data_IF_907464233318
#
_entry.id   IF_907464233318
#
_cell.length_a   1.000
_cell.length_b   1.000
_cell.length_c   1.000
_cell.angle_alpha   90.00
_cell.angle_beta   90.00
_cell.angle_gamma   90.00
#
_symmetry.space_group_name_H-M   'P 1'
#
loop_
_entity.id
_entity.type
_entity.pdbx_description
1 polymer ?
#
# COMPACT_ATOMS: atom_id res chain seq x y z
N UNK A 1 -41.51 33.78 21.78
CA UNK A 1 -41.35 32.76 21.65
C UNK A 1 -41.36 32.54 19.96
N UNK A 2 -40.41 32.84 19.09
CA UNK A 2 -40.47 33.11 17.66
C UNK A 2 -40.82 31.57 17.30
N UNK A 3 -41.28 31.31 16.46
CA UNK A 3 -42.18 29.72 15.47
C UNK A 3 -40.76 29.91 14.56
N UNK A 4 -39.95 28.99 14.32
CA UNK A 4 -39.57 29.21 13.27
C UNK A 4 -40.12 27.86 12.29
N UNK A 5 -40.60 28.45 11.29
CA UNK A 5 -41.27 28.11 10.08
C UNK A 5 -40.47 26.95 9.86
N UNK A 6 -41.31 25.84 9.25
CA UNK A 6 -41.25 24.06 8.95
C UNK A 6 -40.00 24.31 7.76
N UNK A 7 -40.43 25.54 6.51
CA UNK A 7 -39.48 25.36 5.21
C UNK A 7 -38.40 25.66 5.86
N UNK A 8 -38.29 26.93 6.80
CA UNK A 8 -36.90 27.34 7.12
C UNK A 8 -36.07 26.85 8.33
N UNK A 9 -36.78 25.38 8.71
CA UNK A 9 -36.31 24.21 9.57
C UNK A 9 -35.65 23.36 8.06
N UNK A 10 -36.51 23.41 7.48
CA UNK A 10 -35.82 22.09 6.24
C UNK A 10 -35.24 23.01 5.83
N UNK A 11 -34.72 23.95 5.70
CA UNK A 11 -33.63 24.73 4.71
C UNK A 11 -32.08 24.29 5.45
N UNK A 12 -32.08 24.25 6.79
CA UNK A 12 -31.24 24.46 7.61
C UNK A 12 -31.30 23.19 7.82
N UNK A 13 -31.77 22.57 7.60
CA UNK A 13 -30.78 21.13 7.99
C UNK A 13 -30.76 20.44 6.57
N UNK A 14 -30.98 20.83 5.70
CA UNK A 14 -30.21 20.99 4.36
C UNK A 14 -28.79 21.04 4.09
N UNK A 15 -29.10 22.52 4.47
CA UNK A 15 -27.43 23.14 4.76
C UNK A 15 -26.80 22.48 5.26
N UNK A 16 -27.36 22.46 6.91
CA UNK A 16 -25.95 21.39 7.48
C UNK A 16 -26.07 19.91 7.07
N UNK A 17 -26.67 19.35 6.07
CA UNK A 17 -26.57 18.02 5.86
C UNK A 17 -25.42 18.14 4.71
N UNK A 18 -25.54 19.40 4.07
CA UNK A 18 -25.22 19.10 2.69
C UNK A 18 -23.25 20.13 3.43
N UNK A 19 -23.59 20.67 4.22
CA UNK A 19 -21.76 21.39 5.46
C UNK A 19 -21.37 20.04 5.72
N UNK A 20 -22.44 18.86 6.01
CA UNK A 20 -21.79 17.80 6.66
C UNK A 20 -20.80 16.63 5.78
N UNK A 21 -21.39 16.95 4.57
CA UNK A 21 -21.03 16.37 3.18
C UNK A 21 -19.62 16.86 2.86
N UNK A 22 -19.82 18.09 2.46
CA UNK A 22 -19.01 18.72 2.30
C UNK A 22 -17.19 19.05 3.34
N UNK A 23 -17.89 19.17 4.53
CA UNK A 23 -16.70 19.00 5.92
C UNK A 23 -15.80 17.40 5.49
N UNK A 24 -17.03 16.49 5.16
CA UNK A 24 -16.31 14.99 5.70
C UNK A 24 -15.72 15.04 3.53
N UNK A 25 -16.26 15.77 2.82
CA UNK A 25 -15.38 15.96 1.64
C UNK A 25 -14.21 16.77 1.75
N UNK A 26 -13.73 17.57 2.88
CA UNK A 26 -12.76 18.40 2.87
C UNK A 26 -11.38 18.07 3.51
N UNK A 27 -11.44 17.12 3.89
CA UNK A 27 -10.30 16.12 4.02
C UNK A 27 -10.28 15.52 2.41
N UNK A 28 -9.69 16.08 1.41
CA UNK A 28 -9.58 15.61 0.43
C UNK A 28 -8.24 14.44 0.37
N UNK A 29 -9.04 13.13 -0.06
CA UNK A 29 -8.18 12.10 0.02
C UNK A 29 -6.65 12.29 -0.15
N UNK A 30 -6.48 11.03 0.46
CA UNK A 30 -4.79 11.27 0.46
C UNK A 30 -4.03 10.84 -1.19
N UNK A 31 -4.81 9.79 -1.95
CA UNK A 31 -4.45 9.27 -2.90
C UNK A 31 -4.53 10.56 -3.99
N UNK A 32 -5.84 11.29 -3.91
CA UNK A 32 -5.78 12.26 -4.66
C UNK A 32 -4.65 13.45 -4.90
N UNK A 33 -4.47 13.92 -3.26
CA UNK A 33 -3.43 14.74 -3.38
C UNK A 33 -2.45 14.40 -3.98
N UNK A 34 -2.03 12.86 -3.79
CA UNK A 34 -0.52 12.24 -3.98
C UNK A 34 -0.95 12.24 -5.89
N UNK A 35 -1.75 11.94 -6.06
CA UNK A 35 -1.87 11.35 -7.52
C UNK A 35 -3.63 12.41 -8.09
N UNK A 36 -3.12 13.50 -8.35
CA UNK A 36 -4.70 13.75 -8.95
C UNK A 36 -4.85 13.37 -10.22
N UNK A 37 -4.20 12.50 -11.28
CA UNK A 37 -4.48 11.93 -12.05
C UNK A 37 -5.72 11.05 -11.89
N UNK A 38 -5.97 10.26 -10.79
CA UNK A 38 -6.99 8.99 -10.34
C UNK A 38 -8.41 9.62 -10.00
N UNK A 39 -8.51 11.05 -10.57
CA UNK A 39 -9.97 11.94 -10.04
C UNK A 39 -10.05 11.59 -11.93
N UNK A 40 -9.22 11.67 -12.95
CA UNK A 40 -9.58 11.56 -14.29
C UNK A 40 -9.66 10.23 -14.79
N UNK A 41 -9.17 9.31 -13.85
CA UNK A 41 -9.55 7.77 -14.07
C UNK A 41 -10.86 7.23 -13.70
N UNK A 42 -11.27 7.84 -12.72
CA UNK A 42 -12.24 7.41 -11.95
C UNK A 42 -13.33 8.29 -11.95
N UNK A 43 -13.48 9.16 -13.44
CA UNK A 43 -14.34 10.03 -13.81
C UNK A 43 -14.95 10.97 -13.15
N UNK A 44 -13.76 12.16 -12.34
CA UNK A 44 -14.29 13.20 -11.28
C UNK A 44 -15.04 12.76 -10.29
N UNK A 45 -14.93 11.13 -9.85
CA UNK A 45 -15.87 10.71 -9.14
C UNK A 45 -15.03 10.98 -7.55
N UNK A 46 -14.77 12.21 -6.67
CA UNK A 46 -14.22 11.83 -5.68
C UNK A 46 -14.42 11.05 -4.34
N UNK A 47 -15.82 10.66 -4.56
CA UNK A 47 -16.55 9.93 -3.64
C UNK A 47 -16.24 7.96 -3.59
N UNK A 48 -15.54 7.78 -4.88
CA UNK A 48 -15.16 6.84 -5.18
C UNK A 48 -13.78 6.33 -5.40
N UNK A 49 -13.03 7.93 -5.39
CA UNK A 49 -11.60 7.54 -4.83
C UNK A 49 -11.34 7.66 -3.72
N UNK A 50 -12.27 8.01 -2.43
CA UNK A 50 -12.69 8.46 -1.41
C UNK A 50 -12.81 6.60 -0.72
N UNK A 51 -13.58 5.94 -1.29
CA UNK A 51 -14.34 4.64 -1.29
C UNK A 51 -12.66 3.42 -1.44
N UNK A 52 -12.26 3.84 -2.34
CA UNK A 52 -10.73 2.82 -2.40
C UNK A 52 -9.81 2.74 -1.50
N UNK A 53 -9.81 4.53 -1.17
CA UNK A 53 -8.96 4.58 0.23
C UNK A 53 -9.35 4.33 1.17
N UNK A 54 -10.61 4.26 1.61
CA UNK A 54 -10.96 3.52 3.15
C UNK A 54 -10.90 1.98 2.50
N UNK A 55 -11.24 1.54 1.57
CA UNK A 55 -10.92 -0.23 1.36
C UNK A 55 -9.69 -0.45 1.81
N UNK A 56 -8.87 0.39 0.78
CA UNK A 56 -7.25 -0.34 1.05
C UNK A 56 -6.59 0.06 2.56
N UNK A 57 -7.01 1.30 3.03
CA UNK A 57 -6.78 0.91 4.38
C UNK A 57 -7.77 -0.03 5.61
N UNK A 58 -8.70 -0.42 5.14
CA UNK A 58 -9.68 -1.44 5.92
C UNK A 58 -8.84 -2.43 5.70
N UNK A 59 -8.41 -2.89 4.72
CA UNK A 59 -7.67 -4.22 4.29
C UNK A 59 -6.23 -3.85 4.75
N UNK A 60 -5.50 -2.86 5.43
CA UNK A 60 -4.31 -3.33 6.11
C UNK A 60 -5.17 -3.39 7.71
N UNK A 61 -5.93 -2.81 8.03
CA UNK A 61 -6.26 -2.99 9.28
C UNK A 61 -6.63 -4.36 9.90
N UNK A 62 -7.55 -4.99 8.81
CA UNK A 62 -8.08 -6.51 9.36
C UNK A 62 -7.09 -7.18 8.83
N UNK A 63 -6.00 -7.05 8.22
CA UNK A 63 -5.15 -8.18 8.03
C UNK A 63 -4.08 -7.85 9.21
N UNK A 64 -3.88 -6.71 10.09
CA UNK A 64 -3.28 -6.85 11.02
C UNK A 64 -3.67 -7.53 12.37
N UNK A 65 -5.16 -7.14 12.49
CA UNK A 65 -6.50 -7.79 13.34
C UNK A 65 -6.16 -9.11 13.33
N UNK A 66 -6.62 -9.83 12.17
CA UNK A 66 -6.20 -11.07 11.61
C UNK A 66 -4.79 -12.52 11.94
N UNK A 67 -4.01 -11.14 11.57
CA UNK A 67 -2.41 -11.71 11.23
C UNK A 67 -2.04 -11.74 13.84
N UNK A 68 -2.50 -10.99 13.87
CA UNK A 68 -2.15 -11.02 15.03
C UNK A 68 -2.73 -12.15 16.05
N UNK A 69 -4.35 -11.73 15.91
CA UNK A 69 -5.19 -12.84 16.48
C UNK A 69 -4.75 -14.26 16.44
N UNK A 70 -4.00 -14.51 15.74
CA UNK A 70 -3.49 -16.15 15.78
C UNK A 70 -2.15 -16.43 16.78
N UNK A 71 -1.33 -15.50 17.28
CA UNK A 71 -0.59 -15.62 18.00
C UNK A 71 -0.87 -15.15 19.52
N UNK A 72 -1.33 -13.88 19.41
CA UNK A 72 -1.35 -13.07 20.57
C UNK A 72 -2.59 -12.19 20.96
N UNK A 73 -3.50 -13.34 20.64
CA UNK A 73 -5.32 -13.09 21.03
C UNK A 73 -5.86 -12.11 21.26
N UNK A 74 -5.32 -11.19 19.45
CA UNK A 74 -5.71 -9.83 19.32
C UNK A 74 -5.23 -8.76 19.93
N UNK A 75 -4.25 -8.63 20.69
CA UNK A 75 -3.19 -7.68 21.31
C UNK A 75 -2.26 -7.62 20.33
N UNK A 76 -1.75 -6.28 20.01
CA UNK A 76 -0.52 -6.14 19.22
C UNK A 76 0.76 -6.54 20.27
N UNK A 77 1.69 -7.08 19.27
CA UNK A 77 3.19 -7.60 19.65
C UNK A 77 4.13 -6.99 20.60
N UNK A 78 4.43 -7.42 21.70
CA UNK A 78 5.84 -6.38 22.26
C UNK A 78 7.06 -6.27 20.97
N UNK A 79 8.14 -5.32 21.31
CA UNK A 79 9.24 -5.17 20.81
C UNK A 79 9.98 -6.04 21.15
N UNK A 80 9.85 -6.89 22.44
CA UNK A 80 10.80 -8.26 22.38
C UNK A 80 10.32 -9.57 21.99
N UNK A 81 8.77 -9.55 21.30
CA UNK A 81 7.96 -10.62 20.47
C UNK A 81 8.71 -10.57 19.24
N UNK A 82 9.02 -9.34 18.53
CA UNK A 82 8.53 -8.70 17.49
C UNK A 82 9.80 -9.14 17.13
N UNK A 83 11.37 -9.06 17.89
CA UNK A 83 12.26 -9.21 17.66
C UNK A 83 12.93 -10.69 17.91
N UNK A 84 12.26 -11.49 18.64
CA UNK A 84 12.71 -12.90 18.78
C UNK A 84 12.61 -13.88 17.02
N UNK A 85 14.11 -14.66 17.32
CA UNK A 85 14.27 -15.46 15.99
C UNK A 85 13.45 -16.58 16.22
N UNK A 86 12.63 -17.12 15.32
CA UNK A 86 11.73 -17.77 14.84
C UNK A 86 11.87 -19.30 14.04
N UNK A 87 12.87 -18.74 13.20
CA UNK A 87 13.33 -20.00 12.53
C UNK A 87 14.97 -19.03 11.80
N UNK A 88 15.29 -19.85 11.16
CA UNK A 88 16.86 -19.63 10.02
C UNK A 88 16.46 -19.62 8.60
N UNK A 89 16.07 -18.99 7.31
CA UNK A 89 16.04 -19.46 6.52
C UNK A 89 17.11 -20.27 5.71
N UNK A 90 17.30 -20.76 4.52
CA UNK A 90 17.83 -21.86 3.77
C UNK A 90 19.69 -21.17 3.75
N UNK A 91 20.17 -19.76 3.90
CA UNK A 91 20.95 -19.31 4.01
C UNK A 91 21.60 -19.11 5.46
N UNK A 92 20.68 -19.68 6.45
CA UNK A 92 21.33 -19.57 7.64
C UNK A 92 20.91 -18.18 8.84
N UNK A 93 20.43 -17.03 7.47
CA UNK A 93 19.78 -16.21 8.13
C UNK A 93 18.94 -15.86 9.10
N UNK A 94 18.57 -15.27 9.92
CA UNK A 94 17.53 -15.33 11.30
C UNK A 94 16.38 -14.64 10.35
N UNK A 95 15.35 -15.40 10.46
CA UNK A 95 14.17 -14.88 10.38
C UNK A 95 13.55 -14.65 11.65
N UNK A 96 13.19 -13.31 11.87
CA UNK A 96 12.43 -12.61 13.13
C UNK A 96 10.69 -13.01 13.29
N UNK A 97 10.11 -12.66 14.53
CA UNK A 97 8.73 -12.91 14.24
C UNK A 97 8.30 -12.04 13.71
N UNK A 98 8.41 -10.46 13.66
CA UNK A 98 8.24 -9.34 12.73
C UNK A 98 8.33 -9.52 11.25
N UNK A 99 9.27 -10.63 10.67
CA UNK A 99 9.54 -11.04 9.39
C UNK A 99 8.26 -12.17 8.79
N UNK A 100 7.61 -13.09 9.97
CA UNK A 100 7.13 -14.30 10.03
C UNK A 100 5.28 -13.01 9.62
N UNK A 101 5.29 -12.23 10.91
CA UNK A 101 3.50 -11.67 10.74
C UNK A 101 3.47 -10.96 9.65
N UNK A 102 4.68 -10.16 9.29
CA UNK A 102 5.03 -9.04 8.00
C UNK A 102 4.14 -9.67 6.90
N UNK A 103 5.08 -10.96 6.66
CA UNK A 103 4.56 -11.98 5.44
C UNK A 103 3.49 -12.70 5.75
N UNK A 104 2.35 -12.44 6.33
CA UNK A 104 1.46 -13.26 6.81
C UNK A 104 0.22 -12.31 6.43
N UNK A 105 0.55 -11.02 7.33
CA UNK A 105 -0.73 -9.65 6.98
C UNK A 105 -0.21 -9.15 5.70
N UNK A 106 0.89 -9.21 4.92
CA UNK A 106 0.69 -9.24 3.54
C UNK A 106 -0.14 -10.04 2.41
N UNK A 107 0.25 -11.26 2.75
CA UNK A 107 -0.63 -12.45 2.01
C UNK A 107 -2.37 -12.08 2.52
N UNK A 108 -2.69 -11.52 3.59
CA UNK A 108 -3.90 -11.53 3.98
C UNK A 108 -4.82 -9.87 3.49
N UNK A 109 -3.68 -8.53 3.27
CA UNK A 109 -4.07 -7.74 2.82
C UNK A 109 -4.26 -7.63 1.43
N UNK A 110 -3.44 -7.54 0.84
CA UNK A 110 -3.07 -8.03 -0.89
C UNK A 110 -4.67 -9.08 -1.37
N UNK A 111 -4.96 -9.81 -0.57
CA UNK A 111 -6.25 -10.64 -0.99
C UNK A 111 -7.28 -9.81 -0.89
N UNK A 112 -7.46 -9.43 0.08
CA UNK A 112 -8.65 -8.15 0.89
C UNK A 112 -8.84 -7.07 -0.36
N UNK A 113 -7.08 -6.51 -0.71
CA UNK A 113 -7.10 -5.32 -1.60
C UNK A 113 -7.40 -6.13 -3.30
N UNK A 114 -7.38 -7.23 -3.68
CA UNK A 114 -7.44 -7.17 -4.89
C UNK A 114 -9.10 -7.55 -5.43
N UNK A 115 -9.63 -8.06 -4.38
CA UNK A 115 -11.01 -7.89 -4.47
C UNK A 115 -11.59 -6.36 -4.43
N UNK A 116 -11.04 -5.69 -3.53
CA UNK A 116 -11.41 -3.81 -3.75
C UNK A 116 -11.03 -3.32 -5.14
N UNK A 117 -9.99 -3.68 -5.17
CA UNK A 117 -9.53 -3.20 -6.89
C UNK A 117 -10.38 -3.90 -7.93
N UNK A 118 -10.90 -4.91 -7.92
CA UNK A 118 -11.46 -5.54 -9.01
C UNK A 118 -12.89 -4.73 -9.07
N UNK A 119 -13.54 -4.23 -8.12
CA UNK A 119 -14.81 -3.56 -7.84
C UNK A 119 -14.56 -2.12 -7.93
N UNK A 120 -13.83 -1.14 -7.94
CA UNK A 120 -13.63 -0.02 -7.70
C UNK A 120 -12.43 0.45 -8.65
N UNK A 121 -11.65 -0.22 -9.00
CA UNK A 121 -10.15 0.16 -10.06
C UNK A 121 -11.26 0.28 -11.72
N UNK A 122 -10.90 1.25 -12.07
CA UNK A 122 -11.30 1.09 -13.45
C UNK A 122 -10.31 0.52 -14.52
N UNK A 123 -9.01 0.34 -14.01
CA UNK A 123 -8.31 -0.07 -15.21
C UNK A 123 -6.98 -1.16 -14.97
N UNK A 124 -6.26 -1.74 -15.57
CA UNK A 124 -5.39 -2.70 -15.22
C UNK A 124 -4.74 -2.40 -13.90
N UNK A 125 -4.69 -3.51 -12.76
CA UNK A 125 -3.43 -3.48 -11.71
C UNK A 125 -2.60 -4.56 -11.51
N UNK A 126 -1.48 -4.53 -10.97
CA UNK A 126 -0.51 -5.69 -10.44
C UNK A 126 -0.61 -5.42 -9.58
N UNK A 127 -0.20 -6.66 -8.98
CA UNK A 127 -0.01 -7.42 -7.27
C UNK A 127 1.46 -8.22 -7.64
N UNK A 128 2.39 -7.76 -6.56
CA UNK A 128 3.24 -8.01 -6.41
C UNK A 128 4.17 -8.36 -7.64
N UNK A 129 4.23 -7.67 -8.91
CA UNK A 129 4.85 -7.52 -9.95
C UNK A 129 6.17 -6.97 -9.96
N UNK A 130 7.05 -8.22 -10.40
CA UNK A 130 8.67 -8.06 -10.31
C UNK A 130 9.03 -7.35 -11.75
N UNK A 131 9.94 -6.40 -11.32
CA UNK A 131 10.45 -5.08 -11.58
C UNK A 131 12.10 -5.23 -11.95
N UNK A 132 12.70 -5.39 -13.29
CA UNK A 132 14.01 -4.95 -13.10
C UNK A 132 14.41 -3.13 -13.79
N UNK A 133 14.54 -2.88 -12.57
CA UNK A 133 14.87 -1.41 -13.04
C UNK A 133 16.24 -0.96 -13.52
N UNK A 134 16.81 -0.07 -14.76
CA UNK A 134 17.99 -0.15 -15.00
C UNK A 134 17.86 1.40 -14.97
N UNK A 135 18.47 2.39 -13.91
CA UNK A 135 18.22 3.45 -14.18
C UNK A 135 19.16 4.72 -14.84
N UNK A 136 19.90 3.61 -15.41
CA UNK A 136 21.01 4.86 -16.30
C UNK A 136 20.48 4.36 -17.86
N UNK A 137 19.86 3.80 -18.34
CA UNK A 137 19.04 3.54 -19.73
C UNK A 137 17.78 4.25 -19.51
N UNK A 138 17.31 4.52 -18.14
CA UNK A 138 15.69 4.53 -17.59
C UNK A 138 14.79 3.87 -18.44
N UNK A 139 15.63 2.24 -18.58
CA UNK A 139 14.73 0.94 -18.84
C UNK A 139 14.01 0.62 -17.62
N UNK A 140 12.72 -0.13 -18.36
CA UNK A 140 12.43 -1.60 -16.87
C UNK A 140 11.65 -2.30 -17.67
N UNK A 141 11.68 -3.63 -16.94
CA UNK A 141 11.26 -4.23 -17.89
C UNK A 141 10.66 -5.63 -16.59
N UNK A 142 9.27 -6.40 -16.68
CA UNK A 142 8.77 -7.10 -16.19
C UNK A 142 9.58 -8.43 -15.87
N UNK A 143 9.96 -9.03 -14.52
CA UNK A 143 10.03 -10.64 -14.11
C UNK A 143 8.71 -11.40 -14.31
N UNK A 144 8.21 -12.31 -15.09
CA UNK A 144 7.16 -13.15 -14.62
C UNK A 144 7.79 -14.30 -13.72
N UNK A 145 6.21 -14.21 -12.75
CA UNK A 145 6.23 -15.56 -11.88
C UNK A 145 6.94 -16.53 -12.21
N UNK A 146 6.74 -16.64 -13.54
CA UNK A 146 7.55 -18.21 -13.69
C UNK A 146 9.08 -18.03 -13.54
N UNK A 147 9.52 -16.90 -14.06
CA UNK A 147 10.96 -16.52 -14.24
C UNK A 147 11.45 -16.43 -12.70
N UNK A 148 10.62 -15.26 -11.81
CA UNK A 148 10.66 -15.51 -10.69
C UNK A 148 10.95 -16.48 -9.89
N UNK A 149 10.28 -17.32 -9.89
CA UNK A 149 10.10 -18.42 -9.44
C UNK A 149 11.27 -19.75 -9.16
N UNK A 150 11.55 -19.88 -10.98
CA UNK A 150 13.08 -20.65 -11.83
C UNK A 150 14.08 -19.76 -10.75
N UNK A 151 14.80 -18.37 -10.51
CA UNK A 151 15.30 -17.80 -10.30
C UNK A 151 15.83 -17.92 -8.64
N UNK A 152 14.23 -18.07 -7.84
CA UNK A 152 14.48 -18.15 -6.29
C UNK A 152 14.76 -19.65 -6.04
N UNK A 153 14.33 -20.70 -7.02
CA UNK A 153 14.38 -21.98 -6.72
C UNK A 153 16.15 -22.46 -7.07
N UNK A 154 17.07 -21.54 -7.90
CA UNK A 154 18.25 -21.87 -8.26
C UNK A 154 19.37 -21.53 -6.93
N UNK A 155 18.55 -20.49 -5.70
CA UNK A 155 19.42 -20.40 -4.73
C UNK A 155 19.74 -19.65 -4.71
N UNK A 156 20.02 -18.57 -3.87
CA UNK A 156 21.04 -17.49 -3.53
C UNK A 156 21.24 -16.40 -4.63
N UNK A 157 19.67 -15.47 -4.60
CA UNK A 157 19.10 -14.76 -5.57
C UNK A 157 19.94 -13.46 -6.00
N UNK A 158 21.18 -13.63 -6.32
CA UNK A 158 21.94 -12.21 -7.10
C UNK A 158 21.10 -11.57 -8.31
N UNK A 159 20.63 -12.42 -9.11
CA UNK A 159 20.23 -12.24 -10.21
C UNK A 159 18.42 -11.68 -10.00
N UNK A 160 18.22 -11.98 -8.92
CA UNK A 160 17.04 -11.04 -8.36
C UNK A 160 17.77 -9.49 -7.27
N UNK A 161 18.68 -9.18 -7.48
CA UNK A 161 19.56 -8.08 -6.79
C UNK A 161 19.18 -6.80 -7.85
N UNK A 162 19.02 -5.77 -7.11
CA UNK A 162 18.11 -4.29 -7.76
C UNK A 162 17.12 -4.73 -8.44
N UNK A 163 16.27 -5.77 -8.28
CA UNK A 163 14.97 -6.04 -8.79
C UNK A 163 13.94 -5.32 -7.72
N UNK A 164 13.16 -4.47 -8.14
CA UNK A 164 11.87 -4.20 -7.49
C UNK A 164 10.57 -5.11 -7.36
N UNK A 165 9.71 -5.07 -6.04
CA UNK A 165 8.40 -5.70 -5.88
C UNK A 165 7.78 -4.81 -5.32
N UNK A 166 7.11 -3.96 -5.54
CA UNK A 166 5.45 -3.45 -5.03
C UNK A 166 4.26 -3.76 -4.78
N UNK A 167 3.96 -4.08 -4.20
CA UNK A 167 2.95 -4.69 -3.37
C UNK A 167 2.05 -5.12 -4.53
N UNK A 168 1.03 -3.56 -4.90
CA UNK A 168 0.61 -2.81 -5.68
C UNK A 168 0.92 -1.78 -6.75
N UNK A 169 0.25 -1.80 -7.73
CA UNK A 169 0.83 -0.92 -9.00
C UNK A 169 -0.64 -0.41 -10.15
N UNK A 170 -0.87 0.18 -9.53
CA UNK A 170 -2.35 0.95 -10.41
C UNK A 170 -1.84 1.36 -11.48
N UNK A 171 -2.09 0.97 -12.44
CA UNK A 171 -2.35 1.16 -14.06
C UNK A 171 -3.31 2.41 -14.50
N UNK A 172 -3.04 3.68 -15.05
CA UNK A 172 -3.84 4.42 -15.59
C UNK A 172 -3.99 3.93 -17.25
N UNK A 173 -3.67 3.04 -17.57
CA UNK A 173 -3.96 2.13 -18.87
C UNK A 173 -3.24 1.21 -19.03
N UNK A 174 -3.15 0.81 -20.75
CA UNK A 174 -2.61 -1.34 -20.76
C UNK A 174 -0.99 -0.65 -21.19
N UNK A 175 -0.42 0.26 -20.77
CA UNK A 175 1.30 0.74 -20.15
C UNK A 175 1.94 -0.03 -18.59
N UNK A 176 1.87 -1.18 -18.72
CA UNK A 176 2.29 -1.72 -17.40
C UNK A 176 3.27 -1.84 -16.76
N UNK A 177 4.11 -0.90 -17.57
CA UNK A 177 4.99 -0.59 -16.89
C UNK A 177 5.12 1.23 -16.20
N UNK A 178 4.09 1.41 -16.50
CA UNK A 178 3.81 3.07 -16.06
C UNK A 178 2.85 2.84 -14.44
N UNK A 179 3.06 3.37 -13.61
CA UNK A 179 1.88 3.70 -12.72
C UNK A 179 0.99 4.80 -12.54
N UNK A 180 -0.24 4.83 -12.32
CA UNK A 180 -1.31 6.12 -11.83
C UNK A 180 -0.52 5.99 -10.36
N UNK A 181 -0.25 5.33 -9.43
CA UNK A 181 -0.37 4.90 -8.34
C UNK A 181 0.52 3.83 -8.04
N UNK A 182 1.88 4.21 -6.98
CA UNK A 182 2.19 2.28 -6.42
C UNK A 182 1.63 2.80 -5.21
N UNK A 183 2.20 1.54 -4.37
CA UNK A 183 1.25 0.87 -2.94
C UNK A 183 2.13 -0.14 -2.51
N UNK A 184 2.29 0.15 -0.84
CA UNK A 184 3.27 -0.86 -0.36
C UNK A 184 2.40 -0.62 1.13
N UNK A 185 2.46 -2.19 0.83
CA UNK A 185 1.71 -1.94 2.49
C UNK A 185 2.84 -2.36 3.73
N UNK A 186 2.94 -1.92 4.86
CA UNK A 186 3.79 -1.83 6.09
C UNK A 186 3.02 -2.38 7.10
N UNK A 187 3.53 -3.56 7.60
CA UNK A 187 3.52 -4.01 8.88
C UNK A 187 4.27 -3.35 10.52
N UNK A 188 4.43 -2.41 10.67
CA UNK A 188 5.54 -2.04 11.46
C UNK A 188 5.23 -3.10 13.07
N UNK A 189 6.36 -3.44 13.66
CA UNK A 189 6.35 -4.40 14.60
C UNK A 189 6.64 -4.29 15.84
N UNK A 190 6.82 -3.79 17.14
CA UNK A 190 5.09 -3.50 17.44
C UNK A 190 4.29 -2.27 16.90
N UNK A 191 3.26 -2.31 16.98
CA UNK A 191 2.13 -0.96 16.57
C UNK A 191 2.23 0.46 16.72
N UNK A 192 3.63 0.24 17.75
CA UNK A 192 4.05 2.28 18.27
C UNK A 192 5.12 2.56 17.59
N UNK A 193 5.52 1.55 16.33
CA UNK A 193 6.95 1.97 15.50
C UNK A 193 5.93 2.49 14.25
N UNK A 194 6.07 3.64 13.76
CA UNK A 194 5.74 4.39 12.37
C UNK A 194 6.01 3.34 10.72
N UNK A 195 5.30 3.25 10.04
CA UNK A 195 5.29 2.72 9.05
C UNK A 195 7.08 3.40 8.47
N UNK A 196 7.82 2.92 7.62
CA UNK A 196 8.47 3.38 6.72
C UNK A 196 8.91 2.40 5.69
N UNK A 197 9.44 3.41 4.50
CA UNK A 197 9.97 2.97 3.84
C UNK A 197 11.43 1.87 3.59
N UNK A 198 11.90 1.20 3.19
CA UNK A 198 13.08 0.43 3.34
C UNK A 198 14.25 1.45 2.47
N UNK A 199 14.96 1.77 3.51
CA UNK A 199 16.09 2.59 3.02
C UNK A 199 17.43 1.44 2.34
N UNK A 200 17.76 1.59 1.22
CA UNK A 200 18.73 0.56 0.65
C UNK A 200 20.00 0.73 1.25
N UNK A 201 20.48 -0.23 2.00
CA UNK A 201 21.71 -0.02 2.50
C UNK A 201 23.01 -0.50 1.68
N UNK A 202 24.15 -0.71 1.78
CA UNK A 202 25.34 -0.50 1.20
C UNK A 202 26.01 -1.70 0.18
N UNK A 203 24.82 -3.05 0.07
CA UNK A 203 25.00 -4.22 -0.67
C UNK A 203 23.67 -4.01 -1.79
N UNK A 204 23.01 -2.57 -1.71
CA UNK A 204 21.90 -2.66 -2.64
C UNK A 204 22.62 -1.63 -4.01
N UNK A 205 22.12 -2.21 -5.39
CA UNK A 205 22.63 -0.78 -5.98
C UNK A 205 21.62 0.55 -6.15
N UNK A 206 20.81 0.55 -5.38
CA UNK A 206 19.89 1.61 -4.89
C UNK A 206 20.63 2.14 -3.33
N UNK A 207 21.88 2.15 -2.64
CA UNK A 207 22.19 2.55 -2.07
C UNK A 207 21.76 4.31 -1.80
N UNK A 208 21.99 4.33 -0.33
CA UNK A 208 21.17 6.07 -0.12
C UNK A 208 19.71 6.64 -0.48
N UNK A 209 19.44 5.56 -0.97
CA UNK A 209 17.91 5.89 -1.57
C UNK A 209 17.11 4.89 -0.93
N UNK A 210 15.37 4.93 -0.16
CA UNK A 210 14.31 4.47 -0.42
C UNK A 210 13.42 3.42 -1.20
N UNK A 211 13.00 2.77 -1.08
CA UNK A 211 11.78 1.42 -1.85
C UNK A 211 11.04 2.77 -2.34
N UNK A 212 10.56 3.99 -1.58
CA UNK A 212 9.40 4.79 -2.14
C UNK A 212 10.17 5.50 -3.40
N UNK A 213 11.41 5.62 -3.07
CA UNK A 213 11.78 6.72 -4.59
C UNK A 213 12.61 5.59 -5.75
N UNK A 214 12.57 4.85 -5.33
CA UNK A 214 12.96 3.96 -6.60
C UNK A 214 11.99 3.80 -7.09
N UNK A 215 10.48 3.23 -6.52
CA UNK A 215 9.63 2.93 -7.30
C UNK A 215 9.14 4.23 -8.61
N UNK A 216 9.26 5.57 -6.88
CA UNK A 216 8.93 6.23 -8.38
C UNK A 216 9.33 6.72 -9.44
N UNK A 217 11.00 6.53 -9.52
CA UNK A 217 11.80 6.44 -10.50
C UNK A 217 11.66 5.59 -11.56
N UNK A 218 11.14 4.16 -10.95
CA UNK A 218 11.10 3.39 -12.39
C UNK A 218 9.59 3.16 -13.03
N UNK A 219 8.77 3.35 -12.13
CA UNK A 219 7.17 3.55 -12.65
C UNK A 219 7.11 4.65 -13.07
N UNK A 220 7.76 5.54 -12.39
CA UNK A 220 6.75 7.09 -12.98
C UNK A 220 5.98 7.98 -11.86
N UNK A 221 5.11 6.99 -11.26
CA UNK A 221 3.72 7.66 -10.27
C UNK A 221 4.23 8.06 -9.25
N UNK A 222 3.48 8.54 -8.30
CA UNK A 222 3.75 8.35 -6.74
C UNK A 222 3.59 7.27 -6.06
N UNK A 223 4.79 6.82 -5.38
CA UNK A 223 4.91 5.87 -4.46
C UNK A 223 3.97 6.18 -2.98
N UNK A 224 3.02 5.46 -2.32
CA UNK A 224 2.96 5.47 -0.92
C UNK A 224 2.52 4.33 0.00
N UNK A 225 2.90 4.33 1.24
CA UNK A 225 2.34 3.48 1.65
C UNK A 225 0.82 3.42 2.33
N UNK A 226 0.55 1.78 2.74
CA UNK A 226 -0.87 1.57 3.64
C UNK A 226 -0.40 1.03 4.76
N UNK A 227 -1.04 1.02 5.83
CA UNK A 227 -0.39 0.94 6.92
C UNK A 227 -1.88 0.71 8.42
N UNK A 228 -1.48 -0.10 9.04
CA UNK A 228 -2.70 -0.79 9.80
C UNK A 228 -2.76 0.41 10.94
N UNK A 229 -3.75 1.43 11.31
CA UNK A 229 -3.84 2.63 12.21
C UNK A 229 -3.28 4.09 11.81
N UNK A 230 -2.49 3.62 10.33
CA UNK A 230 -1.87 5.13 9.70
C UNK A 230 -2.68 5.24 8.72
N UNK A 231 -3.07 4.65 8.10
CA UNK A 231 -4.15 4.40 6.27
C UNK A 231 -3.52 4.60 5.49
N UNK A 232 -3.31 4.99 4.73
CA UNK A 232 -2.53 5.69 3.09
C UNK A 232 -1.76 6.86 3.50
N UNK A 233 -0.27 6.91 3.60
CA UNK A 233 0.36 8.23 3.69
C UNK A 233 1.51 8.56 2.18
N UNK A 234 1.84 9.70 2.35
CA UNK A 234 2.97 9.92 1.41
C UNK A 234 3.87 9.61 2.12
N UNK A 235 5.38 9.39 1.23
CA UNK A 235 6.21 9.00 1.58
C UNK A 235 7.07 10.52 2.94
#
# INVERSE_FOLDING_TARGET
MGFVDSETAGKARHAAYVAEQASARAAASTLVQAAPVLLGLMQQDHDAVDELEERLAECAARAEQVGNARYFHGRPPTRQECSEIVEKDRCGNPITRAMQLGKQKHVLALQCAEEGLKELWPAPFSIEQRYRYYPNARFLETISPREEARLIAQGCTEELRGTIKPDLVLHGDRDLLKSALTLDFKFPCPDSNLPKWTEYGPSSPYIGRDQGEIYKAALGGPALLISPGNGVRPR
#
